data_IF_935565200489
#
_entry.id   IF_935565200489
#
_cell.length_a   1.000
_cell.length_b   1.000
_cell.length_c   1.000
_cell.angle_alpha   90.00
_cell.angle_beta   90.00
_cell.angle_gamma   90.00
#
_symmetry.space_group_name_H-M   'P 1'
#
loop_
_entity.id
_entity.type
_entity.pdbx_description
1 polymer ?
#
# COMPACT_ATOMS: atom_id res chain seq x y z
N UNK A 1 3.47 2.30 -1.90
CA UNK A 1 3.98 3.14 -1.06
C UNK A 1 3.06 4.23 -0.92
N UNK A 2 3.25 4.29 0.30
CA UNK A 2 1.65 5.79 0.81
C UNK A 2 2.49 7.04 1.12
N UNK A 3 1.67 8.34 1.27
CA UNK A 3 2.24 9.30 1.86
C UNK A 3 2.18 9.03 3.52
N UNK A 4 2.98 9.71 4.36
CA UNK A 4 2.66 9.71 5.74
C UNK A 4 1.68 10.08 6.35
N UNK A 5 1.28 9.63 7.31
CA UNK A 5 -0.01 9.83 7.98
C UNK A 5 0.24 11.72 8.62
N UNK A 6 1.22 11.71 9.01
CA UNK A 6 1.45 12.87 9.78
C UNK A 6 1.79 14.02 8.88
N UNK A 7 1.79 14.22 7.63
CA UNK A 7 1.50 14.85 6.64
C UNK A 7 0.16 15.63 6.35
N UNK A 8 -0.39 14.78 6.63
CA UNK A 8 -2.50 15.46 6.41
C UNK A 8 -2.44 16.30 8.15
N UNK A 9 -1.49 15.83 9.08
CA UNK A 9 -1.90 16.22 10.66
C UNK A 9 -1.31 17.75 10.65
N UNK A 10 -2.25 18.66 10.76
CA UNK A 10 -1.58 20.12 11.15
C UNK A 10 -0.78 20.24 12.78
N UNK A 11 -1.89 19.07 13.91
CA UNK A 11 -1.35 19.15 15.03
C UNK A 11 0.35 18.77 15.10
N UNK A 12 0.64 17.92 14.52
CA UNK A 12 2.06 17.55 14.17
C UNK A 12 3.06 18.06 13.22
N UNK A 13 3.18 19.24 12.93
CA UNK A 13 3.32 19.87 11.44
C UNK A 13 3.09 19.89 10.49
N UNK A 14 2.05 18.98 9.82
CA UNK A 14 2.37 18.46 8.46
C UNK A 14 1.24 19.49 8.03
N UNK A 15 1.23 19.81 6.30
CA UNK A 15 0.72 20.63 5.84
C UNK A 15 -0.60 19.99 4.50
N UNK A 16 -1.93 20.07 5.18
CA UNK A 16 -2.48 19.41 4.20
C UNK A 16 -2.72 19.96 2.83
N UNK A 17 -2.64 21.42 2.86
CA UNK A 17 -3.05 22.43 1.65
C UNK A 17 -1.95 21.87 0.62
N UNK A 18 -0.32 21.56 0.91
CA UNK A 18 0.36 21.17 -0.18
C UNK A 18 -0.31 19.95 -0.88
N UNK A 19 -0.53 18.71 -0.04
CA UNK A 19 -1.14 17.81 -0.69
C UNK A 19 -2.64 18.08 -1.62
N UNK A 20 -3.38 19.11 -1.23
CA UNK A 20 -4.20 19.27 -1.88
C UNK A 20 -3.88 20.47 -3.06
N UNK A 21 -3.29 21.02 -3.24
CA UNK A 21 -2.24 21.86 -4.56
C UNK A 21 -1.59 20.71 -5.07
N UNK A 22 -0.71 19.13 -4.83
CA UNK A 22 -0.24 18.36 -5.59
C UNK A 22 -1.52 17.68 -5.94
N UNK A 23 -2.96 17.33 -5.52
CA UNK A 23 -3.58 16.72 -5.84
C UNK A 23 -4.72 17.88 -7.32
N UNK A 24 -4.32 19.12 -7.25
CA UNK A 24 -4.85 20.22 -8.04
C UNK A 24 -4.34 19.95 -9.54
N UNK A 25 -3.24 20.12 -8.95
CA UNK A 25 -2.01 19.68 -10.24
C UNK A 25 -1.77 19.02 -10.65
N UNK A 26 -2.14 17.21 -10.46
CA UNK A 26 -2.71 16.15 -10.61
C UNK A 26 -3.85 15.91 -11.41
N UNK A 27 -4.71 16.96 -11.58
CA UNK A 27 -6.30 16.84 -11.91
C UNK A 27 -7.35 16.32 -11.88
N UNK A 28 -6.90 15.36 -10.03
CA UNK A 28 -7.97 14.79 -9.60
C UNK A 28 -8.14 15.48 -8.22
N UNK A 29 -9.43 14.85 -7.71
CA UNK A 29 -10.13 15.65 -6.94
C UNK A 29 -10.00 15.60 -5.65
N UNK A 30 -9.19 16.79 -5.08
CA UNK A 30 -8.75 17.69 -3.63
C UNK A 30 -9.92 17.18 -2.28
N UNK A 31 -10.90 16.28 -2.52
CA UNK A 31 -11.79 16.45 -1.66
C UNK A 31 -11.67 14.58 -1.13
N UNK A 32 -10.85 14.18 -1.73
CA UNK A 32 -10.29 12.88 -1.25
C UNK A 32 -9.77 13.04 -0.01
N UNK A 33 -8.31 14.32 0.00
CA UNK A 33 -7.72 14.72 1.13
C UNK A 33 -8.38 15.28 2.26
N UNK A 34 -9.74 15.65 1.98
CA UNK A 34 -10.21 15.97 3.72
C UNK A 34 -11.01 14.71 3.93
N UNK A 35 -11.88 13.70 3.31
CA UNK A 35 -12.49 12.49 3.55
C UNK A 35 -11.06 11.81 4.30
N UNK A 36 -10.02 11.86 3.96
CA UNK A 36 -8.75 11.20 4.55
C UNK A 36 -8.78 11.77 6.12
N UNK A 37 -8.35 13.17 6.49
CA UNK A 37 -8.93 13.42 7.41
C UNK A 37 -10.09 13.74 8.47
N UNK A 38 -11.04 13.55 7.83
CA UNK A 38 -12.31 13.18 8.45
C UNK A 38 -12.33 12.09 9.20
N UNK A 39 -11.95 10.74 8.29
CA UNK A 39 -11.75 9.34 8.89
C UNK A 39 -10.76 9.44 9.82
N UNK A 40 -9.60 10.64 9.76
CA UNK A 40 -8.53 9.90 10.72
C UNK A 40 -8.86 10.78 11.99
N UNK A 41 -9.59 11.74 11.98
CA UNK A 41 -10.49 12.36 12.97
C UNK A 41 -11.18 11.80 13.93
N UNK A 42 -12.29 11.30 12.76
CA UNK A 42 -13.16 9.52 13.21
C UNK A 42 -12.05 8.78 14.05
N UNK A 43 -11.42 8.11 13.33
CA UNK A 43 -10.43 7.20 14.24
C UNK A 43 -9.98 7.57 15.60
N UNK A 44 -9.17 8.69 15.56
CA UNK A 44 -8.49 9.06 16.61
C UNK A 44 -9.47 9.31 17.81
N UNK A 45 -10.46 10.25 17.71
CA UNK A 45 -11.92 9.97 18.43
C UNK A 45 -12.11 8.62 18.89
N UNK A 46 -12.37 7.76 18.35
CA UNK A 46 -12.85 6.14 18.40
C UNK A 46 -11.64 5.70 19.22
N UNK A 47 -10.20 6.19 19.14
CA UNK A 47 -9.11 5.50 19.86
C UNK A 47 -9.19 6.26 21.18
N UNK A 48 -9.58 7.85 21.65
CA UNK A 48 -9.47 8.20 22.56
C UNK A 48 -10.64 7.75 23.96
N UNK A 49 -11.78 7.57 22.58
CA UNK A 49 -12.72 6.62 23.46
C UNK A 49 -12.25 5.23 24.09
N UNK A 50 -11.48 4.80 23.51
CA UNK A 50 -10.61 3.56 24.00
C UNK A 50 -9.83 3.66 25.46
N UNK A 51 -9.06 4.90 25.53
CA UNK A 51 -8.35 5.09 26.00
C UNK A 51 -8.89 5.82 27.61
N UNK A 52 -10.02 6.75 27.22
CA UNK A 52 -10.74 6.78 28.19
C UNK A 52 -11.51 5.92 29.17
N UNK A 53 -11.69 5.15 28.51
CA UNK A 53 -12.86 3.83 28.97
C UNK A 53 -11.57 2.86 29.73
N UNK A 54 -10.30 2.86 29.04
CA UNK A 54 -9.29 2.25 30.14
C UNK A 54 -8.69 2.67 31.13
N UNK A 55 -8.98 3.89 31.32
CA UNK A 55 -8.79 4.44 32.25
C UNK A 55 -9.84 4.75 33.45
N UNK A 56 -10.92 4.70 33.29
CA UNK A 56 -12.08 4.04 33.94
C UNK A 56 -12.30 3.26 34.50
N UNK A 57 -11.58 1.77 33.67
CA UNK A 57 -11.34 0.30 33.86
C UNK A 57 -10.20 0.18 34.84
N UNK A 58 -9.08 1.55 34.41
CA UNK A 58 -7.77 1.26 35.61
C UNK A 58 -8.02 2.25 36.99
N UNK A 59 -9.30 2.72 37.08
CA UNK A 59 -9.76 3.45 38.38
C UNK A 59 -10.45 2.80 38.98
N UNK A 60 -11.43 1.88 38.01
CA UNK A 60 -12.54 0.86 38.51
C UNK A 60 -11.98 -0.25 39.40
N UNK A 61 -10.49 -1.10 38.36
CA UNK A 61 -9.70 -2.11 39.63
C UNK A 61 -8.98 -1.11 40.24
N UNK A 62 -8.34 0.09 40.64
CA UNK A 62 -7.70 0.59 41.69
C UNK A 62 -8.56 0.73 42.45
N UNK A 63 -9.78 1.24 42.59
CA UNK A 63 -11.31 1.22 43.68
C UNK A 63 -11.43 -0.25 44.26
N UNK A 64 -11.58 -1.03 43.50
CA UNK A 64 -11.60 -2.77 44.07
C UNK A 64 -10.45 -2.66 44.71
N UNK A 65 -9.03 -2.83 44.51
CA UNK A 65 -8.07 -2.96 45.09
C UNK A 65 -8.09 -2.40 46.43
N UNK A 66 -8.27 -1.16 46.25
CA UNK A 66 -7.89 -0.09 47.58
C UNK A 66 -9.15 -0.81 48.48
N UNK A 67 -10.22 -1.02 47.86
CA UNK A 67 -11.55 -1.70 48.39
C UNK A 67 -11.65 -2.68 49.56
N UNK A 68 -10.61 -3.75 48.07
CA UNK A 68 -10.14 -4.81 49.16
C UNK A 68 -9.20 -5.10 50.16
N UNK A 69 -8.25 -3.91 50.18
CA UNK A 69 -7.07 -3.56 51.00
C UNK A 69 -7.90 -2.82 52.42
N UNK A 70 -9.24 -1.68 51.85
CA UNK A 70 -9.22 -1.50 53.57
C UNK A 70 -10.86 -2.42 53.71
N UNK A 71 -10.94 -3.52 53.30
CA UNK A 71 -12.06 -4.36 53.04
C UNK A 71 -11.09 -5.51 53.97
N UNK A 72 -9.58 -5.90 54.28
CA UNK A 72 -8.81 -6.70 54.92
C UNK A 72 -8.54 -5.84 55.77
N UNK A 73 -8.23 -4.78 55.60
CA UNK A 73 -8.11 -3.87 57.26
C UNK A 73 -9.64 -3.89 57.83
N UNK A 74 -10.89 -3.47 57.46
CA UNK A 74 -11.99 -3.74 58.02
C UNK A 74 -12.53 -5.07 58.77
N UNK A 75 -11.69 -6.28 58.60
CA UNK A 75 -11.41 -7.49 59.49
C UNK A 75 -11.15 -6.99 60.98
N UNK A 76 -10.47 -6.28 61.12
CA UNK A 76 -10.24 -5.56 62.60
C UNK A 76 -11.37 -4.49 63.39
N UNK A 77 -11.77 -3.61 62.29
CA UNK A 77 -12.76 -2.75 62.31
C UNK A 77 -14.30 -3.11 62.26
N UNK A 78 -14.22 -4.31 62.37
CA UNK A 78 -16.11 -4.83 61.94
C UNK A 78 -16.55 -4.85 63.04
N UNK A 79 -16.80 -3.94 64.29
CA UNK A 79 -17.57 -4.05 65.75
C UNK A 79 -18.04 -2.57 65.69
N UNK A 80 -17.94 -1.13 64.76
CA UNK A 80 -18.76 0.00 65.92
C UNK A 80 -19.13 0.61 64.21
N UNK A 81 -19.07 0.57 63.03
CA UNK A 81 -19.75 1.46 61.91
C UNK A 81 -20.68 0.28 61.15
N UNK A 82 -22.17 -0.07 61.69
CA UNK A 82 -23.04 -0.66 61.13
C UNK A 82 -23.94 0.25 59.74
N UNK A 83 -24.16 1.54 59.45
CA UNK A 83 -24.87 2.22 58.87
C UNK A 83 -24.31 3.42 58.09
N UNK A 84 -23.34 3.68 57.38
CA UNK A 84 -23.01 4.38 56.82
C UNK A 84 -22.35 3.98 54.94
N UNK A 85 -22.53 2.88 54.77
CA UNK A 85 -21.74 2.32 53.36
C UNK A 85 -22.84 1.40 52.72
N UNK A 86 -23.79 1.97 52.27
CA UNK A 86 -24.60 1.73 50.85
C UNK A 86 -24.40 2.21 49.96
N UNK A 87 -23.98 2.03 48.55
CA UNK A 87 -23.30 2.67 47.68
C UNK A 87 -22.43 1.95 46.71
N UNK A 88 -22.40 1.10 46.38
CA UNK A 88 -22.07 0.03 45.01
C UNK A 88 -21.96 -1.41 45.09
N UNK A 89 -23.30 -2.04 44.93
CA UNK A 89 -23.10 -3.39 44.96
C UNK A 89 -22.10 -3.97 43.77
N UNK A 90 -21.80 -5.42 44.18
CA UNK A 90 -20.71 -5.87 43.34
C UNK A 90 -21.17 -6.53 41.97
N UNK A 91 -22.45 -6.51 41.94
CA UNK A 91 -23.67 -6.87 40.62
C UNK A 91 -23.53 -6.04 40.02
N UNK A 92 -23.77 -4.74 40.49
CA UNK A 92 -23.46 -3.02 39.60
C UNK A 92 -22.30 -3.14 38.82
N UNK A 93 -21.37 -3.57 39.19
CA UNK A 93 -19.59 -3.16 38.93
C UNK A 93 -19.71 -4.62 37.75
N UNK A 94 -20.26 -5.56 37.78
CA UNK A 94 -20.27 -7.09 37.06
C UNK A 94 -20.84 -6.10 35.22
N UNK A 95 -22.17 -5.29 35.89
CA UNK A 95 -23.27 -5.22 34.82
C UNK A 95 -22.39 -3.84 33.89
N UNK A 96 -21.59 -3.34 34.88
CA UNK A 96 -20.78 -2.31 33.99
C UNK A 96 -19.39 -2.59 33.46
N UNK A 97 -19.14 -4.03 34.01
CA UNK A 97 -17.70 -4.67 33.06
C UNK A 97 -18.34 -4.99 31.64
N UNK A 98 -19.65 -5.76 31.40
CA UNK A 98 -19.87 -6.38 30.72
C UNK A 98 -20.34 -5.72 29.42
N UNK A 99 -21.05 -4.39 29.63
CA UNK A 99 -21.15 -3.30 28.76
C UNK A 99 -20.24 -2.80 28.46
N UNK A 100 -19.01 -2.53 29.18
CA UNK A 100 -17.92 -1.83 28.93
C UNK A 100 -17.39 -3.00 27.82
N UNK A 101 -17.12 -4.28 28.02
CA UNK A 101 -16.05 -5.17 27.43
C UNK A 101 -17.02 -5.07 25.77
N UNK A 102 -18.73 -5.20 25.67
CA UNK A 102 -18.89 -4.84 24.38
C UNK A 102 -18.86 -3.84 23.99
N UNK A 103 -18.85 -2.84 24.65
CA UNK A 103 -18.62 -1.37 23.83
C UNK A 103 -17.18 -1.18 23.57
N UNK A 104 -16.06 -1.90 23.99
CA UNK A 104 -14.65 -1.92 23.40
C UNK A 104 -14.73 -2.98 22.18
N UNK A 105 -15.17 -4.03 22.02
CA UNK A 105 -15.74 -4.87 20.91
C UNK A 105 -16.25 -4.01 19.51
N UNK A 106 -17.59 -3.62 20.05
CA UNK A 106 -18.27 -2.50 19.14
C UNK A 106 -17.08 -1.32 18.69
N UNK A 107 -16.21 -0.94 19.47
CA UNK A 107 -15.15 0.21 18.96
C UNK A 107 -14.01 0.36 18.10
N UNK A 108 -13.75 -1.49 18.85
CA UNK A 108 -13.13 -2.24 17.72
C UNK A 108 -12.96 -2.35 16.79
N UNK A 109 -14.27 -2.94 16.14
CA UNK A 109 -15.03 -3.40 15.00
C UNK A 109 -14.79 -2.37 14.52
N UNK A 110 -15.27 -1.33 14.60
CA UNK A 110 -15.65 -0.13 14.27
C UNK A 110 -14.37 0.97 13.48
N UNK A 111 -13.45 0.86 14.81
CA UNK A 111 -11.99 1.44 14.14
C UNK A 111 -11.13 0.51 13.15
N UNK A 112 -11.61 -0.68 13.24
CA UNK A 112 -10.72 -1.37 11.95
C UNK A 112 -11.25 -1.42 10.70
N UNK A 113 -12.85 -1.46 10.69
CA UNK A 113 -13.00 -0.42 9.41
C UNK A 113 -13.05 0.84 8.98
N UNK A 114 -12.76 1.60 10.10
CA UNK A 114 -12.22 3.19 9.65
C UNK A 114 -10.78 3.35 8.97
N UNK A 115 -10.04 2.19 9.78
CA UNK A 115 -8.86 2.26 9.36
C UNK A 115 -8.68 1.65 8.05
N UNK A 116 -9.26 0.23 7.54
CA UNK A 116 -9.20 -0.02 6.31
C UNK A 116 -9.98 1.11 5.22
N UNK A 117 -10.91 1.77 5.49
CA UNK A 117 -11.64 3.20 4.90
C UNK A 117 -10.15 4.18 4.47
N UNK A 118 -9.43 4.40 5.66
CA UNK A 118 -8.70 5.61 5.60
C UNK A 118 -7.49 4.69 4.67
N UNK A 119 -7.56 3.63 4.81
CA UNK A 119 -6.31 3.51 3.74
C UNK A 119 -6.31 2.78 2.63
N UNK A 120 -7.93 2.61 1.90
CA UNK A 120 -8.40 2.62 0.97
C UNK A 120 -7.94 3.66 0.42
N UNK A 121 -8.60 5.22 1.02
CA UNK A 121 -8.68 6.44 0.41
C UNK A 121 -6.63 6.97 0.17
N UNK A 122 -6.33 6.90 1.24
CA UNK A 122 -4.66 7.03 1.23
C UNK A 122 -4.05 6.57 0.02
N UNK A 123 -3.74 5.04 -0.19
CA UNK A 123 -3.45 4.21 -1.56
C UNK A 123 -3.73 5.06 -2.72
N UNK A 124 -5.01 6.11 -3.13
CA UNK A 124 -5.33 6.69 -4.41
C UNK A 124 -4.55 8.11 -4.00
N UNK A 125 -4.02 8.62 -3.09
CA UNK A 125 -3.76 9.70 -3.09
C UNK A 125 -1.96 9.58 -3.41
N UNK A 126 -1.86 10.35 -5.09
CA UNK A 126 -0.15 10.29 -5.39
C UNK A 126 0.62 11.11 -4.59
N UNK A 127 1.91 10.70 -5.12
CA UNK A 127 2.96 11.63 -3.91
C UNK A 127 3.21 12.64 -4.39
N UNK A 128 3.83 13.83 -3.59
CA UNK A 128 3.35 15.10 -3.70
C UNK A 128 4.55 15.35 -4.93
N UNK A 129 4.06 16.20 -5.89
CA UNK A 129 4.50 16.89 -6.96
C UNK A 129 5.68 17.68 -7.18
N UNK A 130 6.84 17.51 -7.27
CA UNK A 130 7.97 18.61 -7.07
C UNK A 130 8.04 19.45 -8.30
N UNK A 131 8.17 20.91 -7.52
CA UNK A 131 8.05 22.16 -8.19
C UNK A 131 8.42 22.41 -9.26
N UNK A 132 9.38 21.73 -9.61
CA UNK A 132 10.14 21.80 -11.68
C UNK A 132 9.28 21.05 -12.27
N UNK A 133 7.92 20.28 -11.97
CA UNK A 133 7.18 19.31 -12.92
C UNK A 133 6.08 20.04 -13.30
N UNK A 134 6.17 20.86 -14.85
CA UNK A 134 5.17 21.46 -15.49
C UNK A 134 3.93 20.59 -14.95
N UNK A 135 2.77 21.84 -15.01
CA UNK A 135 1.05 21.74 -14.60
C UNK A 135 0.69 21.30 -15.78
N UNK A 136 0.20 20.31 -15.77
CA UNK A 136 -0.74 20.28 -17.54
C UNK A 136 -0.96 19.03 -17.25
N UNK A 137 -2.50 18.95 -17.82
CA UNK A 137 -3.16 17.69 -18.27
C UNK A 137 -3.38 16.95 -19.71
N UNK A 138 -2.34 17.68 -20.55
CA UNK A 138 -2.03 17.26 -21.81
C UNK A 138 -0.34 17.51 -22.51
N UNK A 139 -0.32 16.00 -22.45
CA UNK A 139 1.01 15.75 -22.61
C UNK A 139 2.24 16.81 -23.51
N UNK A 140 1.20 17.41 -25.05
CA UNK A 140 2.08 17.74 -25.79
C UNK A 140 2.94 19.55 -25.20
N UNK A 141 2.54 19.28 -23.54
CA UNK A 141 2.52 20.22 -23.00
C UNK A 141 4.24 19.92 -22.32
N UNK A 142 4.75 19.15 -22.59
CA UNK A 142 6.27 17.87 -22.09
C UNK A 142 7.25 19.20 -22.47
N UNK A 143 7.98 19.75 -21.29
CA UNK A 143 9.18 20.60 -21.30
C UNK A 143 10.10 19.55 -21.93
N UNK A 144 10.98 20.23 -23.05
CA UNK A 144 12.04 19.37 -23.72
C UNK A 144 13.55 19.75 -22.37
N UNK A 145 13.67 18.94 -21.87
CA UNK A 145 14.57 19.05 -20.83
C UNK A 145 16.32 19.36 -21.75
N UNK A 146 16.46 18.07 -22.87
CA UNK A 146 17.56 17.94 -23.66
C UNK A 146 17.11 17.07 -25.02
N UNK A 147 18.51 18.06 -25.54
CA UNK A 147 18.37 17.11 -27.16
C UNK A 147 19.57 16.48 -27.18
N UNK A 148 19.71 15.79 -28.14
CA UNK A 148 21.01 15.30 -28.58
C UNK A 148 21.36 14.34 -29.89
N UNK A 149 22.03 14.34 -30.61
CA UNK A 149 22.60 13.66 -31.96
C UNK A 149 21.51 14.70 -32.81
N UNK A 150 21.26 13.81 -34.22
CA UNK A 150 20.88 14.47 -35.46
C UNK A 150 19.18 13.89 -35.39
N UNK A 151 17.85 14.94 -34.56
CA UNK A 151 17.00 13.88 -34.69
C UNK A 151 15.75 14.68 -35.76
N UNK A 152 16.52 15.46 -36.91
CA UNK A 152 15.59 15.85 -38.26
C UNK A 152 15.99 14.75 -38.99
N UNK A 153 17.00 13.57 -39.31
CA UNK A 153 17.19 13.22 -40.35
C UNK A 153 16.01 12.45 -40.47
N UNK A 154 15.52 11.81 -41.67
CA UNK A 154 14.16 10.68 -41.94
C UNK A 154 15.19 9.97 -42.51
N UNK A 155 14.93 8.52 -42.23
CA UNK A 155 15.31 7.47 -42.98
C UNK A 155 14.59 6.86 -43.97
N UNK A 156 15.07 5.84 -44.49
CA UNK A 156 14.05 5.34 -46.09
C UNK A 156 12.82 4.65 -45.56
N UNK A 157 12.98 3.55 -44.95
CA UNK A 157 12.43 2.49 -44.41
C UNK A 157 12.05 2.51 -42.72
N UNK A 158 10.81 2.34 -42.51
CA UNK A 158 10.75 2.00 -40.98
C UNK A 158 10.64 0.94 -40.01
N UNK A 159 10.66 0.72 -39.02
CA UNK A 159 11.52 -0.61 -38.14
C UNK A 159 10.64 -1.73 -38.30
N UNK A 160 9.05 -1.35 -38.79
CA UNK A 160 8.24 -2.96 -39.36
C UNK A 160 8.35 -3.58 -40.43
N UNK A 161 9.56 -2.81 -41.63
CA UNK A 161 9.60 -3.33 -42.91
C UNK A 161 11.66 -3.87 -42.66
N UNK A 162 11.98 -3.20 -41.93
CA UNK A 162 13.35 -3.55 -41.38
C UNK A 162 13.25 -4.75 -40.94
N UNK A 163 12.58 -5.40 -40.04
CA UNK A 163 12.36 -6.41 -38.97
C UNK A 163 11.96 -7.64 -39.97
N UNK A 164 10.93 -7.31 -40.75
CA UNK A 164 11.08 -8.29 -41.92
C UNK A 164 11.90 -8.12 -43.42
N UNK A 165 12.43 -7.49 -43.81
CA UNK A 165 13.61 -7.12 -44.87
C UNK A 165 14.72 -8.53 -44.21
N UNK A 166 14.73 -8.71 -43.08
CA UNK A 166 15.80 -9.40 -42.39
C UNK A 166 15.27 -10.70 -42.10
N UNK A 167 14.12 -11.07 -42.22
CA UNK A 167 13.46 -12.67 -41.67
C UNK A 167 13.40 -12.44 -40.14
N UNK A 168 13.69 -11.52 -39.60
CA UNK A 168 14.16 -11.10 -37.71
C UNK A 168 12.95 -11.57 -37.33
N UNK A 169 11.65 -11.33 -37.61
CA UNK A 169 10.46 -11.05 -37.16
C UNK A 169 9.06 -11.93 -38.15
N UNK A 170 8.11 -12.71 -36.63
CA UNK A 170 6.94 -13.48 -37.30
C UNK A 170 5.72 -13.31 -36.46
N UNK A 171 5.00 -12.38 -37.36
CA UNK A 171 3.87 -11.62 -36.42
C UNK A 171 3.05 -12.44 -36.77
N UNK A 172 2.69 -13.25 -37.86
CA UNK A 172 1.51 -14.13 -38.40
C UNK A 172 1.39 -15.27 -37.56
N UNK A 173 2.48 -16.03 -37.20
CA UNK A 173 2.77 -17.16 -36.49
C UNK A 173 2.54 -17.03 -34.85
N UNK A 174 3.42 -15.74 -34.66
CA UNK A 174 2.95 -15.14 -33.62
C UNK A 174 1.64 -15.26 -32.98
N UNK A 175 1.05 -14.35 -33.98
CA UNK A 175 -0.76 -13.71 -33.51
C UNK A 175 -1.20 -15.58 -33.34
N UNK A 176 -0.86 -16.19 -34.27
CA UNK A 176 -1.61 -17.65 -33.82
C UNK A 176 -1.12 -18.42 -32.93
N UNK A 177 -0.20 -18.21 -32.29
CA UNK A 177 0.03 -18.65 -30.97
C UNK A 177 -0.07 -18.18 -29.62
N UNK A 178 -0.41 -16.85 -29.88
CA UNK A 178 -0.40 -15.74 -28.09
C UNK A 178 -1.12 -14.92 -28.79
N UNK A 179 -2.35 -14.80 -29.85
CA UNK A 179 -3.29 -14.20 -29.60
C UNK A 179 -2.67 -12.66 -30.42
N UNK A 180 -3.64 -11.59 -30.27
CA UNK A 180 -2.87 -10.22 -30.42
C UNK A 180 -1.96 -9.51 -29.96
N UNK A 181 -1.14 -9.17 -30.95
CA UNK A 181 0.50 -8.55 -31.15
C UNK A 181 1.28 -9.92 -30.63
N UNK A 182 1.02 -10.84 -30.33
CA UNK A 182 1.83 -12.00 -30.54
C UNK A 182 2.95 -12.21 -31.48
N UNK A 183 4.34 -12.37 -31.45
CA UNK A 183 5.49 -12.37 -32.32
C UNK A 183 6.64 -13.68 -31.85
N UNK A 184 7.34 -14.05 -32.78
CA UNK A 184 8.11 -14.61 -32.94
C UNK A 184 9.48 -13.63 -33.24
N UNK A 185 10.64 -14.18 -32.60
CA UNK A 185 11.95 -12.93 -32.81
C UNK A 185 12.56 -14.49 -33.33
N UNK A 186 13.87 -14.14 -34.35
CA UNK A 186 14.05 -15.43 -34.85
C UNK A 186 15.89 -14.54 -35.64
N UNK A 187 16.78 -15.79 -36.07
CA UNK A 187 18.16 -14.93 -36.58
C UNK A 187 17.99 -14.36 -35.91
N UNK A 188 19.20 -13.33 -36.84
CA UNK A 188 20.00 -12.32 -36.35
C UNK A 188 19.10 -11.24 -35.50
N UNK A 189 17.91 -11.41 -35.06
CA UNK A 189 17.59 -10.01 -34.18
C UNK A 189 17.79 -10.88 -32.99
N UNK A 190 17.65 -12.48 -32.77
CA UNK A 190 17.98 -12.95 -31.24
C UNK A 190 19.08 -12.36 -31.06
N UNK A 191 20.30 -12.76 -31.50
CA UNK A 191 21.47 -12.06 -31.49
C UNK A 191 21.61 -10.69 -31.30
N UNK A 192 20.99 -10.01 -31.59
CA UNK A 192 21.10 -8.51 -31.41
C UNK A 192 20.51 -8.65 -30.19
N UNK A 193 19.12 -8.94 -29.85
CA UNK A 193 18.71 -8.56 -28.39
C UNK A 193 19.59 -9.23 -27.44
N UNK A 194 20.60 -10.50 -27.80
CA UNK A 194 21.35 -10.75 -26.72
C UNK A 194 22.90 -9.66 -26.30
N UNK A 195 23.15 -9.04 -27.53
CA UNK A 195 24.24 -8.30 -27.35
C UNK A 195 23.63 -7.15 -26.56
N UNK A 196 22.50 -6.56 -27.11
CA UNK A 196 22.25 -5.36 -26.11
C UNK A 196 22.27 -5.73 -24.69
N UNK A 197 21.35 -6.97 -24.05
CA UNK A 197 21.23 -7.38 -23.06
C UNK A 197 23.04 -7.18 -22.31
N UNK A 198 23.38 -7.83 -23.01
CA UNK A 198 25.14 -7.94 -22.38
C UNK A 198 25.59 -6.74 -22.46
N UNK A 199 25.61 -5.50 -23.17
CA UNK A 199 25.89 -4.37 -23.44
C UNK A 199 25.34 -3.50 -22.25
N UNK A 200 24.10 -3.81 -22.00
CA UNK A 200 23.34 -3.00 -21.17
C UNK A 200 24.17 -3.54 -19.49
N UNK A 201 24.02 -4.62 -19.62
CA UNK A 201 24.58 -5.46 -17.95
C UNK A 201 26.14 -5.16 -17.43
N UNK A 202 26.69 -4.87 -18.84
CA UNK A 202 28.46 -4.61 -18.39
C UNK A 202 28.05 -3.25 -18.04
N UNK A 203 27.32 -2.05 -18.92
CA UNK A 203 27.64 -0.61 -18.66
C UNK A 203 27.30 -0.06 -17.30
N UNK A 204 25.88 -1.07 -17.20
CA UNK A 204 25.50 -0.49 -15.68
C UNK A 204 26.40 -1.25 -14.57
N UNK A 205 27.02 -2.77 -14.53
CA UNK A 205 28.21 -3.41 -13.68
C UNK A 205 29.58 -2.65 -13.77
N UNK A 206 29.80 -1.50 -14.88
CA UNK A 206 31.22 -0.61 -14.98
C UNK A 206 30.38 0.63 -14.00
N UNK A 207 29.60 0.97 -13.71
CA UNK A 207 29.19 2.11 -12.87
C UNK A 207 28.81 1.69 -11.31
N UNK A 208 28.99 0.49 -10.79
CA UNK A 208 28.84 -0.20 -9.60
C UNK A 208 27.57 -0.75 -9.44
N UNK A 209 26.83 -1.43 -10.63
CA UNK A 209 25.38 -1.77 -10.31
C UNK A 209 25.43 -3.25 -10.28
N UNK A 210 24.88 -3.84 -9.10
CA UNK A 210 24.82 -5.03 -9.19
C UNK A 210 23.30 -6.09 -10.05
N UNK A 211 24.16 -6.71 -11.06
CA UNK A 211 23.34 -7.62 -11.87
C UNK A 211 22.07 -8.48 -11.30
N UNK A 212 20.69 -8.10 -11.32
CA UNK A 212 20.16 -9.04 -10.63
C UNK A 212 18.99 -9.24 -11.40
N UNK A 213 18.69 -11.08 -11.39
CA UNK A 213 17.70 -11.64 -12.34
C UNK A 213 16.42 -11.70 -11.42
N UNK A 214 15.01 -11.10 -11.56
CA UNK A 214 14.17 -11.52 -11.04
C UNK A 214 12.85 -12.36 -11.10
N UNK A 215 12.17 -12.51 -10.56
CA UNK A 215 10.68 -13.52 -10.74
C UNK A 215 9.86 -12.89 -11.67
N UNK A 216 9.43 -13.40 -12.88
CA UNK A 216 8.14 -13.17 -13.71
C UNK A 216 7.11 -12.69 -13.28
N UNK A 217 6.58 -13.65 -12.02
CA UNK A 217 5.52 -13.55 -11.06
C UNK A 217 5.37 -12.48 -9.48
N UNK A 218 4.74 -12.17 -9.44
CA UNK A 218 4.26 -11.63 -7.82
C UNK A 218 3.61 -12.79 -7.09
N UNK A 219 3.41 -12.70 -6.07
CA UNK A 219 1.87 -12.68 -5.49
C UNK A 219 1.14 -11.58 -5.28
N UNK A 220 -0.01 -12.11 -5.13
CA UNK A 220 -1.37 -10.66 -5.46
C UNK A 220 -1.00 -9.69 -3.97
N UNK A 221 -0.33 -10.23 -2.47
CA UNK A 221 -0.60 -8.99 -1.33
C UNK A 221 0.56 -8.59 -1.51
N UNK A 222 1.80 -8.70 -2.42
CA UNK A 222 3.22 -8.18 -2.95
C UNK A 222 2.85 -7.33 -3.56
N UNK A 223 2.28 -7.57 -5.05
CA UNK A 223 1.85 -6.62 -5.35
C UNK A 223 1.51 -5.45 -5.53
N UNK A 224 0.32 -5.71 -4.89
CA UNK A 224 -0.81 -4.38 -4.60
C UNK A 224 0.06 -3.81 -3.37
N UNK A 225 1.22 -3.63 -3.10
CA UNK A 225 1.95 -2.64 -2.41
C UNK A 225 3.03 -1.94 -3.41
N UNK A 226 3.80 -2.60 -4.31
CA UNK A 226 3.90 -1.76 -5.57
C UNK A 226 3.64 -1.21 -6.54
N UNK A 227 1.67 -1.92 -7.23
CA UNK A 227 1.00 -1.12 -7.97
C UNK A 227 0.07 -0.35 -7.79
N UNK A 228 -0.30 0.27 -8.89
CA UNK A 228 -1.95 0.70 -8.39
C UNK A 228 -2.58 -0.12 -8.82
N UNK A 229 -3.88 0.05 -8.05
CA UNK A 229 -5.03 -0.61 -8.15
C UNK A 229 -5.95 -0.38 -9.91
N UNK A 230 -5.88 0.44 -10.59
CA UNK A 230 -5.96 0.90 -12.01
C UNK A 230 -5.03 -0.08 -13.10
N UNK A 231 -3.48 0.06 -12.34
CA UNK A 231 -3.05 -0.90 -13.31
C UNK A 231 -3.11 -3.09 -13.11
N UNK A 232 -3.93 -3.48 -12.18
CA UNK A 232 -4.31 -4.84 -12.07
C UNK A 232 -5.08 -5.04 -13.46
N UNK A 233 -6.09 -4.19 -13.86
CA UNK A 233 -7.48 -4.43 -14.15
C UNK A 233 -7.17 -4.43 -15.90
N UNK A 234 -5.93 -3.22 -16.02
CA UNK A 234 -5.58 -2.92 -17.76
C UNK A 234 -4.34 -3.59 -18.14
N UNK A 235 -3.18 -3.55 -17.19
CA UNK A 235 -1.76 -3.90 -17.59
C UNK A 235 -0.99 -5.11 -16.88
N UNK A 236 -2.21 -6.21 -15.82
CA UNK A 236 -1.32 -7.46 -15.58
C UNK A 236 -1.94 -8.28 -15.52
N UNK A 237 -1.37 -9.31 -16.40
CA UNK A 237 -2.10 -11.08 -16.30
C UNK A 237 -1.74 -11.71 -14.87
N UNK A 238 -2.79 -11.95 -14.88
CA UNK A 238 -3.20 -12.85 -13.69
C UNK A 238 -3.25 -14.78 -13.74
N UNK A 239 -2.39 -14.99 -13.32
CA UNK A 239 -1.46 -16.47 -13.31
C UNK A 239 -2.52 -17.03 -11.41
N UNK A 240 -3.49 -17.69 -12.07
CA UNK A 240 -3.70 -19.27 -11.31
C UNK A 240 -3.11 -20.03 -11.18
N UNK A 241 -2.41 -20.70 -9.69
CA UNK A 241 -1.74 -21.74 -10.10
C UNK A 241 -1.91 -22.80 -8.68
N UNK A 242 -2.28 -23.92 -8.69
CA UNK A 242 -2.41 -24.66 -7.00
C UNK A 242 -1.60 -23.60 -6.03
N UNK A 243 -2.34 -23.52 -5.01
CA UNK A 243 -1.55 -23.06 -3.63
C UNK A 243 -0.69 -23.91 -2.94
N UNK A 244 -0.42 -25.43 -3.21
CA UNK A 244 -0.28 -26.12 -2.31
C UNK A 244 -0.05 -27.00 -3.40
N UNK A 245 1.37 -27.67 -3.00
CA UNK A 245 1.63 -29.27 -4.01
C UNK A 245 1.11 -30.01 -3.50
N UNK A 246 0.18 -30.73 -2.17
CA UNK A 246 -0.03 -31.74 -1.31
C UNK A 246 -1.14 -31.87 -2.19
N UNK A 247 -1.37 -33.04 -2.13
CA UNK A 247 -2.51 -33.94 -2.87
C UNK A 247 -4.02 -34.07 -2.11
N UNK A 248 -4.97 -33.06 -2.15
CA UNK A 248 -5.86 -33.07 -2.01
C UNK A 248 -6.07 -31.57 -1.57
N UNK A 249 -5.56 -30.66 -1.86
CA UNK A 249 -5.70 -29.36 -0.91
C UNK A 249 -5.67 -28.52 -2.46
N UNK A 250 -7.25 -27.78 -2.71
CA UNK A 250 -7.91 -27.47 -4.28
C UNK A 250 -8.05 -25.54 -3.97
N UNK A 251 -7.00 -25.24 -2.86
CA UNK A 251 -6.39 -23.73 -2.87
C UNK A 251 -5.87 -23.78 -4.19
N UNK A 252 -6.67 -22.69 -4.35
CA UNK A 252 -5.78 -22.04 -5.97
C UNK A 252 -5.01 -20.33 -5.66
N UNK A 253 -4.07 -20.02 -5.50
CA UNK A 253 -2.95 -19.23 -5.37
C UNK A 253 -3.30 -18.33 -6.66
N UNK A 254 -3.28 -17.04 -6.28
CA UNK A 254 -3.08 -15.38 -7.13
C UNK A 254 -2.09 -15.10 -7.18
N UNK A 255 -1.56 -14.91 -8.65
CA UNK A 255 0.12 -14.68 -8.74
C UNK A 255 -0.17 -13.52 -9.93
N UNK A 256 0.37 -12.56 -10.04
CA UNK A 256 0.22 -11.45 -10.98
C UNK A 256 2.31 -11.87 -11.90
N UNK A 257 1.89 -11.52 -13.31
CA UNK A 257 2.81 -11.34 -14.02
C UNK A 257 3.43 -10.12 -13.86
N UNK A 258 4.92 -9.86 -13.87
CA UNK A 258 5.46 -8.21 -13.50
C UNK A 258 5.61 -8.13 -15.38
N UNK A 259 4.85 -6.37 -14.66
CA UNK A 259 5.13 -5.24 -16.25
C UNK A 259 6.18 -4.75 -16.26
N UNK A 260 7.27 -4.83 -15.25
CA UNK A 260 8.62 -4.26 -14.89
C UNK A 260 9.26 -4.92 -13.95
N UNK A 261 10.71 -4.69 -14.00
CA UNK A 261 11.43 -5.64 -13.12
C UNK A 261 11.49 -4.56 -12.09
N UNK A 262 11.40 -3.23 -12.29
CA UNK A 262 11.12 -2.50 -10.98
C UNK A 262 9.82 -3.40 -9.89
N UNK A 263 8.96 -3.85 -9.62
CA UNK A 263 8.13 -4.51 -9.05
C UNK A 263 8.76 -5.26 -8.27
N UNK A 264 9.63 -6.91 -8.59
CA UNK A 264 9.73 -7.47 -7.68
C UNK A 264 11.25 -6.42 -7.04
N UNK A 265 11.86 -6.05 -8.25
CA UNK A 265 13.30 -5.12 -7.57
C UNK A 265 12.41 -4.18 -5.71
N UNK A 266 11.35 -3.39 -5.50
CA UNK A 266 11.05 -2.42 -5.20
C UNK A 266 10.74 -3.62 -3.89
N UNK A 267 10.02 -4.88 -3.72
CA UNK A 267 9.79 -5.73 -2.98
C UNK A 267 10.77 -6.33 -2.45
N UNK A 268 12.12 -6.62 -3.21
CA UNK A 268 13.30 -6.91 -2.68
C UNK A 268 13.49 -6.41 -0.99
N UNK A 269 13.87 -5.51 -0.92
CA UNK A 269 14.18 -5.23 0.65
C UNK A 269 13.31 -5.05 1.43
N UNK A 270 11.79 -5.79 1.35
CA UNK A 270 11.10 -5.09 1.77
C UNK A 270 10.90 -5.76 3.65
N UNK A 271 10.67 -4.83 4.34
CA UNK A 271 10.75 -5.21 5.57
C UNK A 271 12.16 -5.18 6.19
N UNK A 272 13.36 -4.93 5.19
CA UNK A 272 14.27 -5.05 6.16
C UNK A 272 14.66 -3.33 6.01
N UNK A 273 16.12 -3.38 7.29
CA UNK A 273 16.72 -2.21 7.79
C UNK A 273 18.01 -2.02 6.92
N UNK A 274 17.87 -0.77 5.60
CA UNK A 274 19.20 -1.04 5.07
C UNK A 274 20.26 -0.42 6.18
N UNK A 275 21.44 -0.96 6.24
CA UNK A 275 22.89 -0.46 6.86
C UNK A 275 23.15 0.64 6.75
#
# INVERSE_FOLDING_TARGET
MVLDMDLFREEKGGNPEIIRASQRNRYKDPALVDKVIELDQAWRKGACKITTVFELILKTYLARFLLDVFNRQKNVLSKAIGEKMKGLSVTQIKKLRMILDEKMAETKISMEKLETERHQNLIQIGNIVHHSVPVSDDEENNRVERTFGDVTRKMKYSHVDLVAMIDGFDGDRGTTVAGGRGYFLKGALVFLEQAIIQLALQKLGEKGFTPLYTPFFMRKEVMQEVAQLSQFDEELYKVCGKGSEVVGDNTVDEKYLIATSEQPIAAFHRNEWIK
#
